data_IF_490022274439
#
_entry.id   IF_490022274439
#
_cell.length_a   1.000
_cell.length_b   1.000
_cell.length_c   1.000
_cell.angle_alpha   90.00
_cell.angle_beta   90.00
_cell.angle_gamma   90.00
#
_symmetry.space_group_name_H-M   'P 1'
#
loop_
_entity.id
_entity.type
_entity.pdbx_description
1 polymer ?
#
# COMPACT_ATOMS: atom_id res chain seq x y z
N UNK A 1 -26.45 -4.82 -11.84
CA UNK A 1 -25.19 -5.59 -12.54
C UNK A 1 -24.73 -6.96 -12.07
N UNK A 2 -24.56 -7.54 -12.77
CA UNK A 2 -24.23 -9.32 -12.20
C UNK A 2 -23.15 -9.30 -11.03
N UNK A 3 -23.61 -9.74 -10.01
CA UNK A 3 -23.04 -10.00 -8.91
C UNK A 3 -21.51 -10.65 -8.91
N UNK A 4 -20.45 -10.61 -9.62
CA UNK A 4 -19.70 -10.69 -10.22
C UNK A 4 -19.00 -11.16 -9.00
N UNK A 5 -18.77 -12.97 -8.26
CA UNK A 5 -17.91 -13.12 -7.07
C UNK A 5 -16.85 -12.97 -7.50
N UNK A 6 -15.88 -11.96 -6.48
CA UNK A 6 -14.64 -12.31 -6.40
C UNK A 6 -13.64 -13.53 -6.41
N UNK A 7 -13.01 -13.45 -7.71
CA UNK A 7 -12.23 -14.40 -7.87
C UNK A 7 -11.13 -14.26 -7.10
N UNK A 8 -10.09 -15.23 -6.42
CA UNK A 8 -8.89 -15.07 -5.52
C UNK A 8 -7.67 -15.32 -6.34
N UNK A 9 -8.31 -15.92 -7.29
CA UNK A 9 -7.07 -15.87 -8.49
C UNK A 9 -6.29 -14.67 -9.27
N UNK A 10 -5.21 -14.51 -9.18
CA UNK A 10 -4.48 -13.46 -9.73
C UNK A 10 -3.73 -14.02 -10.95
N UNK A 11 -4.11 -13.98 -12.36
CA UNK A 11 -3.52 -14.04 -13.29
C UNK A 11 -2.80 -12.70 -14.52
N UNK A 12 -2.91 -12.00 -13.70
CA UNK A 12 -2.23 -10.61 -14.39
C UNK A 12 -0.72 -11.05 -14.87
N UNK A 13 -0.29 -10.36 -16.12
CA UNK A 13 1.22 -10.74 -16.10
C UNK A 13 2.18 -9.59 -14.97
N UNK A 14 3.04 -10.45 -14.08
CA UNK A 14 4.06 -9.74 -13.63
C UNK A 14 5.20 -9.22 -13.89
N UNK A 15 5.84 -8.14 -13.81
CA UNK A 15 6.78 -7.80 -14.57
C UNK A 15 8.01 -7.47 -13.12
N UNK A 16 9.24 -7.07 -12.90
CA UNK A 16 10.02 -6.48 -12.31
C UNK A 16 10.76 -5.36 -13.04
N UNK A 17 11.41 -4.10 -12.02
CA UNK A 17 12.24 -3.29 -12.37
C UNK A 17 13.57 -3.69 -11.00
N UNK A 18 14.75 -3.06 -11.50
CA UNK A 18 15.90 -3.19 -10.14
C UNK A 18 15.87 -1.40 -9.92
N UNK A 19 15.46 -1.25 -8.38
CA UNK A 19 15.63 0.10 -7.83
C UNK A 19 16.75 0.26 -6.86
N UNK A 20 17.51 0.89 -7.25
CA UNK A 20 18.86 0.68 -5.92
C UNK A 20 19.48 -0.81 -5.69
N UNK A 21 19.24 -1.72 -6.28
CA UNK A 21 19.33 -2.78 -5.63
C UNK A 21 18.52 -3.72 -5.48
N UNK A 22 17.47 -3.06 -5.60
CA UNK A 22 15.92 -3.77 -4.65
C UNK A 22 15.02 -4.53 -6.01
N UNK A 23 14.66 -5.39 -6.32
CA UNK A 23 13.96 -6.10 -6.98
C UNK A 23 12.18 -5.84 -6.97
N UNK A 24 11.95 -4.42 -7.55
CA UNK A 24 10.43 -4.28 -7.13
C UNK A 24 9.59 -5.13 -7.93
N UNK A 25 8.15 -5.78 -7.90
CA UNK A 25 7.49 -6.48 -8.59
C UNK A 25 6.36 -5.59 -8.43
N UNK A 26 5.66 -5.59 -10.05
CA UNK A 26 4.55 -4.79 -10.32
C UNK A 26 3.66 -5.63 -11.07
N UNK A 27 2.48 -5.93 -11.17
CA UNK A 27 1.71 -6.29 -12.22
C UNK A 27 1.73 -4.94 -13.02
N UNK A 28 1.51 -5.51 -14.78
CA UNK A 28 1.76 -4.28 -15.93
C UNK A 28 0.46 -5.31 -16.78
N UNK A 29 -0.33 -4.51 -17.47
CA UNK A 29 -1.65 -5.31 -18.16
C UNK A 29 -2.59 -4.39 -19.06
N UNK A 30 -3.03 -4.28 -19.78
CA UNK A 30 -3.84 -3.85 -20.92
C UNK A 30 -3.22 -2.98 -21.79
N UNK A 31 -3.47 -1.54 -22.14
CA UNK A 31 -2.85 -0.52 -23.44
C UNK A 31 -2.03 -0.02 -23.54
N UNK A 32 -0.89 -0.82 -23.81
CA UNK A 32 0.48 -0.34 -23.49
C UNK A 32 0.73 1.05 -23.65
N UNK A 33 -0.11 1.78 -24.48
CA UNK A 33 0.23 2.99 -25.27
C UNK A 33 -0.92 4.20 -24.84
N UNK A 34 -1.56 3.53 -23.80
CA UNK A 34 -2.88 4.69 -23.47
C UNK A 34 -2.22 5.29 -21.91
N UNK A 35 -2.85 6.16 -21.61
CA UNK A 35 -2.63 6.68 -20.63
C UNK A 35 -2.42 5.71 -19.39
N UNK A 36 -1.68 5.82 -17.90
CA UNK A 36 -1.84 4.55 -17.07
C UNK A 36 -2.92 5.13 -16.17
N UNK A 37 -3.30 4.16 -15.91
CA UNK A 37 -3.87 3.55 -14.26
C UNK A 37 -2.82 3.08 -13.35
N UNK A 38 -2.71 3.93 -12.36
CA UNK A 38 -1.03 3.36 -11.00
C UNK A 38 -2.18 2.78 -10.23
N UNK A 39 -2.30 1.82 -9.53
CA UNK A 39 -2.83 1.21 -8.58
C UNK A 39 -2.04 1.03 -7.32
N UNK A 40 -2.31 1.69 -6.39
CA UNK A 40 -1.07 1.99 -5.27
C UNK A 40 -2.22 1.18 -4.02
N UNK A 41 -1.41 -0.01 -3.26
CA UNK A 41 -1.69 -0.73 -1.98
C UNK A 41 -1.50 -0.32 -0.91
N UNK A 42 -1.80 -0.43 0.50
CA UNK A 42 -1.16 -0.09 1.45
C UNK A 42 -0.60 -1.65 2.45
N UNK A 43 -0.63 -1.49 3.89
CA UNK A 43 -0.58 -2.54 5.08
C UNK A 43 -1.94 -3.30 5.88
N UNK A 44 -1.92 -4.35 5.14
CA UNK A 44 -0.92 -5.47 4.97
C UNK A 44 -0.96 -6.70 3.18
N UNK A 45 -1.26 -5.64 2.77
CA UNK A 45 -1.59 -5.89 1.40
C UNK A 45 -0.82 -5.57 -0.14
N UNK A 46 -0.88 -6.20 -0.73
CA UNK A 46 -0.02 -6.01 -2.26
C UNK A 46 -0.25 -5.29 -3.49
N UNK A 47 -0.34 -5.53 -4.68
CA UNK A 47 -0.78 -5.70 -6.09
C UNK A 47 -1.65 -6.59 -6.02
N UNK A 48 -1.89 -7.73 -5.72
CA UNK A 48 -2.83 -8.53 -5.21
C UNK A 48 -4.39 -7.78 -5.03
N UNK A 49 -4.70 -6.73 -4.32
CA UNK A 49 -5.72 -6.37 -3.75
C UNK A 49 -6.62 -5.98 -4.92
N UNK A 50 -5.78 -5.43 -6.22
CA UNK A 50 -6.62 -4.75 -7.01
C UNK A 50 -7.01 -5.72 -8.37
N UNK A 51 -6.61 -7.36 -8.39
CA UNK A 51 -6.66 -8.04 -9.36
C UNK A 51 -7.77 -8.29 -9.67
N UNK A 52 -8.86 -7.90 -9.08
CA UNK A 52 -10.46 -8.04 -9.83
C UNK A 52 -10.77 -6.75 -10.48
N UNK A 53 -10.06 -5.38 -9.62
CA UNK A 53 -10.40 -4.20 -10.16
C UNK A 53 -10.03 -3.95 -11.68
N UNK A 54 -8.50 -4.47 -11.81
CA UNK A 54 -7.43 -3.98 -12.95
C UNK A 54 -8.03 -4.69 -14.14
N UNK A 55 -8.70 -5.72 -13.68
CA UNK A 55 -9.44 -6.80 -15.21
C UNK A 55 -10.44 -5.31 -15.98
N UNK A 56 -11.20 -4.75 -15.13
CA UNK A 56 -12.18 -3.72 -15.71
C UNK A 56 -12.04 -2.64 -16.13
N UNK A 57 -10.39 -2.36 -15.89
CA UNK A 57 -9.77 -1.10 -16.06
C UNK A 57 -9.17 -1.59 -17.71
N UNK A 58 -8.12 -2.33 -17.83
CA UNK A 58 -7.34 -3.07 -19.01
C UNK A 58 -7.83 -3.29 -19.89
N UNK A 59 -9.02 -3.08 -20.37
CA UNK A 59 -8.95 -3.05 -21.75
C UNK A 59 -9.34 -1.62 -22.48
N UNK A 60 -9.25 -0.52 -21.83
CA UNK A 60 -9.04 0.60 -22.05
C UNK A 60 -7.93 1.71 -21.79
N UNK A 61 -7.00 0.88 -20.67
CA UNK A 61 -6.11 1.36 -20.45
C UNK A 61 -4.87 0.88 -19.90
N UNK A 62 -3.20 1.18 -19.60
CA UNK A 62 -2.69 0.77 -19.41
C UNK A 62 -2.47 0.37 -17.80
N UNK A 63 -2.50 -0.26 -16.83
CA UNK A 63 -2.80 -1.16 -15.86
C UNK A 63 -1.18 -0.82 -14.97
N UNK A 64 -0.88 -0.68 -14.19
CA UNK A 64 0.30 -0.80 -13.03
C UNK A 64 0.13 -0.72 -11.91
N UNK A 65 0.59 -1.80 -11.04
CA UNK A 65 0.12 -2.36 -9.45
C UNK A 65 2.05 -2.64 -8.99
N UNK A 66 2.39 -1.42 -8.48
CA UNK A 66 3.73 -2.21 -7.83
C UNK A 66 3.18 -2.78 -7.03
N UNK A 67 4.22 -3.86 -6.26
CA UNK A 67 4.43 -4.55 -4.79
C UNK A 67 4.93 -3.47 -4.37
N UNK A 68 4.68 -2.31 -3.05
CA UNK A 68 5.61 -1.45 -2.26
C UNK A 68 7.03 -2.67 -1.76
N UNK A 69 7.83 -2.35 -1.51
CA UNK A 69 9.35 -2.64 -0.79
C UNK A 69 8.61 -3.34 0.38
N UNK A 70 9.55 -5.11 0.32
CA UNK A 70 8.97 -5.10 1.47
C UNK A 70 7.55 -6.27 1.58
N UNK A 71 7.03 -5.90 0.50
CA UNK A 71 5.67 -6.53 0.91
C UNK A 71 4.97 -7.41 -0.95
N UNK A 72 4.39 -8.21 -0.95
CA UNK A 72 3.61 -8.94 -1.84
C UNK A 72 5.40 -9.68 -2.25
N UNK A 73 5.46 -9.93 -3.55
CA UNK A 73 6.71 -10.39 -4.43
C UNK A 73 8.02 -9.20 -4.60
N UNK A 74 7.97 -8.19 -4.32
CA UNK A 74 9.13 -7.14 -4.23
C UNK A 74 10.18 -7.66 -2.85
N UNK A 75 11.14 -7.48 -3.01
CA UNK A 75 12.38 -7.76 -2.52
C UNK A 75 12.44 -6.45 -1.32
N UNK A 76 13.01 -6.99 0.22
CA UNK A 76 13.28 -5.96 1.21
C UNK A 76 14.73 -5.31 0.83
N UNK A 77 14.47 -3.88 1.23
CA UNK A 77 16.10 -3.37 1.14
C UNK A 77 17.26 -4.00 2.29
N UNK A 78 18.08 -3.70 1.63
CA UNK A 78 19.12 -4.67 3.19
C UNK A 78 18.73 -3.80 4.21
N UNK A 79 18.93 -2.47 4.65
CA UNK A 79 18.97 -1.89 5.78
C UNK A 79 17.47 -0.75 5.71
N UNK A 80 16.42 -1.28 5.21
CA UNK A 80 15.28 -0.75 5.20
C UNK A 80 14.51 -0.78 6.58
N UNK A 81 14.34 0.37 7.21
CA UNK A 81 12.94 0.25 8.07
C UNK A 81 11.68 0.36 7.92
N UNK A 82 11.78 0.21 6.31
CA UNK A 82 10.36 0.31 5.72
C UNK A 82 9.46 1.59 6.41
N UNK A 83 9.81 2.70 6.92
CA UNK A 83 9.42 4.12 6.88
C UNK A 83 8.53 4.37 5.93
N UNK A 84 7.55 5.58 6.20
CA UNK A 84 7.17 5.99 4.81
C UNK A 84 8.57 7.16 3.83
N UNK A 85 9.51 6.89 4.31
CA UNK A 85 10.14 7.69 3.81
C UNK A 85 10.88 6.83 2.23
N UNK A 86 11.24 5.49 3.12
CA UNK A 86 11.68 4.43 2.69
C UNK A 86 10.78 4.16 1.24
N UNK A 87 9.57 3.70 1.81
CA UNK A 87 9.03 3.41 0.39
C UNK A 87 8.14 4.79 -0.05
N UNK A 88 8.21 6.11 0.05
CA UNK A 88 8.46 6.92 -1.09
C UNK A 88 9.46 6.79 -1.72
N UNK A 89 10.71 6.72 -1.48
CA UNK A 89 12.18 6.71 -2.05
C UNK A 89 12.45 5.15 -3.34
N UNK A 90 11.91 4.68 -3.27
CA UNK A 90 11.43 3.26 -3.96
C UNK A 90 10.40 3.42 -4.61
N UNK A 91 9.37 4.29 -4.25
CA UNK A 91 8.00 4.22 -5.48
C UNK A 91 8.46 5.29 -6.25
N UNK A 92 9.11 6.49 -5.77
CA UNK A 92 9.42 7.91 -6.65
C UNK A 92 10.28 7.04 -7.76
N UNK A 93 11.70 6.42 -7.58
CA UNK A 93 12.83 5.68 -8.38
C UNK A 93 11.66 4.73 -9.63
N UNK A 94 10.47 3.88 -8.66
CA UNK A 94 9.33 3.11 -9.34
C UNK A 94 9.23 4.13 -10.87
N UNK A 95 8.26 5.04 -10.53
CA UNK A 95 7.68 5.81 -11.27
C UNK A 95 8.57 6.55 -12.47
N UNK A 96 9.94 6.88 -12.14
CA UNK A 96 10.81 7.45 -12.96
C UNK A 96 11.87 6.22 -13.63
N UNK A 97 11.46 5.18 -13.42
CA UNK A 97 12.23 4.00 -14.30
C UNK A 97 10.97 3.57 -15.23
N UNK A 98 9.69 3.84 -14.65
CA UNK A 98 8.54 3.57 -15.70
C UNK A 98 7.92 4.75 -17.10
N UNK A 99 8.71 5.65 -16.76
CA UNK A 99 8.53 6.85 -17.40
C UNK A 99 6.82 7.18 -17.05
N UNK A 100 6.65 7.16 -16.07
CA UNK A 100 4.76 7.54 -15.91
C UNK A 100 4.32 8.71 -15.86
N UNK A 101 3.76 9.29 -17.03
CA UNK A 101 3.14 10.31 -17.36
C UNK A 101 1.88 10.28 -17.71
N UNK A 102 1.16 11.47 -17.01
CA UNK A 102 -0.72 11.54 -17.30
C UNK A 102 -1.34 10.16 -16.91
N UNK A 103 -0.69 9.86 -15.69
CA UNK A 103 -1.65 9.18 -15.04
C UNK A 103 -2.99 9.20 -13.85
N UNK A 104 -3.80 8.40 -14.21
CA UNK A 104 -4.60 8.47 -12.90
C UNK A 104 -4.22 7.44 -11.74
N UNK A 105 -3.77 8.14 -10.66
CA UNK A 105 -3.76 7.30 -9.58
C UNK A 105 -4.70 6.71 -8.77
N UNK A 106 -4.95 5.18 -8.67
CA UNK A 106 -6.09 4.94 -7.67
C UNK A 106 -4.92 4.24 -6.24
N UNK A 107 -5.71 4.71 -5.74
CA UNK A 107 -4.80 4.67 -4.13
C UNK A 107 -6.02 4.07 -2.87
N UNK A 108 -4.92 2.61 -2.21
CA UNK A 108 -5.95 2.86 -0.79
C UNK A 108 -4.80 2.86 0.30
N UNK A 109 -5.50 3.50 1.42
CA UNK A 109 -4.47 3.15 2.63
C UNK A 109 -3.18 3.88 2.84
N UNK A 110 -1.81 3.42 3.14
CA UNK A 110 -0.77 4.45 2.62
C UNK A 110 -0.29 4.10 1.55
N UNK A 111 -1.02 3.55 0.27
CA UNK A 111 -0.65 4.22 -1.26
C UNK A 111 -1.64 5.09 -1.43
N UNK A 112 -2.11 5.60 -0.45
CA UNK A 112 -2.71 7.04 -0.89
C UNK A 112 -1.65 8.08 -0.34
N UNK A 113 -1.51 7.71 1.02
CA UNK A 113 -0.26 9.16 1.43
C UNK A 113 0.84 9.05 0.36
N UNK A 114 1.26 8.03 -0.24
CA UNK A 114 2.63 7.48 -0.71
C UNK A 114 1.91 8.51 -2.35
N UNK A 115 1.18 8.31 -2.87
CA UNK A 115 0.53 8.66 -4.29
C UNK A 115 0.15 10.28 -4.05
N UNK A 116 -0.53 10.57 -2.69
CA UNK A 116 -0.90 12.18 -2.88
C UNK A 116 0.56 12.55 -2.87
N UNK A 117 1.44 12.39 -1.77
CA UNK A 117 3.12 12.59 -1.51
C UNK A 117 3.79 12.86 -2.86
N UNK A 118 3.33 11.82 -3.81
CA UNK A 118 3.83 11.90 -5.11
C UNK A 118 3.51 12.84 -6.42
N UNK A 119 1.98 13.22 -6.13
CA UNK A 119 1.22 14.20 -7.03
C UNK A 119 0.99 15.28 -6.58
N UNK A 120 1.56 15.99 -5.76
CA UNK A 120 1.58 16.91 -5.18
C UNK A 120 3.19 17.35 -5.65
N UNK A 121 4.16 16.73 -5.89
CA UNK A 121 5.23 16.94 -6.17
C UNK A 121 5.73 16.86 -7.41
N UNK A 122 4.57 16.51 -8.43
CA UNK A 122 4.62 16.16 -9.96
C UNK A 122 2.98 15.92 -10.90
N UNK A 123 2.38 17.68 -10.57
CA UNK A 123 1.19 17.42 -10.56
C UNK A 123 1.12 17.70 -12.11
N UNK A 124 1.77 17.56 -13.13
CA UNK A 124 1.95 17.63 -14.74
C UNK A 124 2.00 16.53 -14.95
N UNK A 125 2.33 15.02 -14.49
CA UNK A 125 2.25 13.89 -14.56
C UNK A 125 0.94 13.19 -14.07
N UNK A 126 -0.36 14.41 -13.17
CA UNK A 126 -0.88 13.24 -13.24
C UNK A 126 -2.45 13.88 -13.77
N UNK A 127 -3.38 13.18 -14.27
CA UNK A 127 -4.19 13.18 -14.70
C UNK A 127 -5.78 13.08 -14.25
N UNK A 128 -5.53 12.27 -12.66
CA UNK A 128 -6.63 12.18 -11.91
C UNK A 128 -6.43 11.35 -10.77
N UNK A 129 -7.25 11.22 -9.47
CA UNK A 129 -7.01 11.12 -8.27
C UNK A 129 -8.37 9.68 -7.82
N UNK A 130 -8.19 8.90 -7.64
CA UNK A 130 -9.28 8.17 -6.99
C UNK A 130 -8.84 6.90 -5.92
N UNK A 131 -9.47 7.30 -5.05
CA UNK A 131 -8.93 7.17 -3.68
C UNK A 131 -10.12 7.07 -2.42
N UNK A 132 -9.48 5.94 -1.51
CA UNK A 132 -10.51 5.41 -0.87
C UNK A 132 -9.90 4.53 0.31
N UNK A 133 -10.61 4.81 1.76
CA UNK A 133 -9.50 4.34 2.91
C UNK A 133 -8.61 5.53 3.11
N UNK A 134 -8.32 6.45 2.79
CA UNK A 134 -7.27 7.34 2.36
C UNK A 134 -6.94 8.38 3.56
N UNK A 135 -5.42 8.31 3.64
CA UNK A 135 -5.08 9.45 4.98
C UNK A 135 -4.88 10.56 4.35
N UNK A 136 -6.12 11.50 4.49
CA UNK A 136 -6.13 13.10 3.92
C UNK A 136 -5.60 14.31 4.63
N UNK A 137 -5.44 13.71 5.96
CA UNK A 137 -5.18 14.79 7.28
C UNK A 137 -4.62 13.81 8.35
N UNK A 138 -3.73 14.67 9.12
CA UNK A 138 -3.20 13.80 10.63
C UNK A 138 -4.37 13.52 11.55
N UNK A 139 -4.28 12.57 12.20
CA UNK A 139 -5.06 12.11 13.30
C UNK A 139 -4.85 12.76 14.68
N UNK A 140 -6.12 12.63 15.29
CA UNK A 140 -5.95 12.70 16.94
C UNK A 140 -6.58 11.37 17.14
N UNK A 141 -5.70 10.92 18.30
CA UNK A 141 -6.35 9.82 19.14
C UNK A 141 -7.69 9.97 19.41
N UNK A 142 -8.63 11.21 19.54
CA UNK A 142 -9.87 11.41 19.72
C UNK A 142 -10.71 11.07 18.82
N UNK A 143 -10.20 10.83 17.23
CA UNK A 143 -10.59 10.97 16.26
C UNK A 143 -10.83 9.21 15.58
N UNK A 144 -9.66 8.73 16.20
CA UNK A 144 -9.49 7.44 16.25
C UNK A 144 -11.18 6.88 16.70
N UNK A 145 -11.24 5.33 15.69
CA UNK A 145 -11.79 4.53 15.84
C UNK A 145 -12.10 4.20 17.41
N UNK A 146 -12.87 3.53 18.25
CA UNK A 146 -12.75 3.50 19.80
C UNK A 146 -12.52 1.85 19.92
N UNK A 147 -12.96 1.32 18.74
CA UNK A 147 -12.90 -0.39 18.83
C UNK A 147 -11.66 -0.55 18.10
N UNK A 148 -10.77 0.12 17.64
CA UNK A 148 -9.71 -0.06 17.48
C UNK A 148 -8.40 0.79 17.92
N UNK A 149 -8.73 1.69 18.70
CA UNK A 149 -8.05 2.53 19.31
C UNK A 149 -6.76 1.82 20.21
N UNK A 150 -7.20 0.87 20.91
CA UNK A 150 -6.41 0.05 22.27
C UNK A 150 -5.25 -0.90 21.08
N UNK A 151 -5.88 -1.50 20.15
CA UNK A 151 -4.99 -2.07 19.18
C UNK A 151 -4.36 -1.34 18.33
N UNK A 152 -4.23 -0.47 17.88
CA UNK A 152 -3.17 0.89 17.80
C UNK A 152 -2.15 1.20 18.58
N UNK A 153 -2.85 1.66 19.34
CA UNK A 153 -1.63 2.07 20.54
C UNK A 153 -0.93 0.77 20.92
N UNK A 154 -1.29 -0.45 21.82
CA UNK A 154 -0.48 -1.26 21.44
C UNK A 154 0.66 -1.55 20.60
N UNK A 155 0.44 -1.75 19.17
CA UNK A 155 1.13 -1.98 18.20
C UNK A 155 2.10 -0.58 18.07
N UNK A 156 2.15 0.75 18.61
CA UNK A 156 2.94 1.72 18.58
C UNK A 156 3.45 1.63 19.89
N UNK A 157 3.62 0.41 20.83
CA UNK A 157 4.10 0.59 22.03
C UNK A 157 5.49 -0.50 22.10
N UNK A 158 5.75 -1.07 22.90
CA UNK A 158 7.14 -2.14 22.74
C UNK A 158 6.54 -3.15 22.74
N UNK A 159 5.11 -3.65 23.01
CA UNK A 159 3.72 -4.30 23.03
C UNK A 159 3.87 -5.00 21.44
N UNK A 160 4.27 -4.15 20.06
CA UNK A 160 3.95 -4.12 19.20
C UNK A 160 5.04 -5.11 18.34
N UNK A 161 6.11 -5.50 19.18
CA UNK A 161 6.93 -6.42 18.22
C UNK A 161 6.37 -7.77 18.57
N UNK A 162 6.31 -7.77 20.06
CA UNK A 162 5.18 -9.69 19.97
C UNK A 162 3.84 -9.70 19.45
N UNK A 163 3.46 -8.73 19.41
CA UNK A 163 1.83 -8.58 18.47
C UNK A 163 2.42 -8.77 16.92
N UNK A 164 3.13 -8.29 16.53
CA UNK A 164 3.17 -7.85 14.89
C UNK A 164 4.35 -9.29 14.22
N UNK A 165 5.83 -8.51 15.12
CA UNK A 165 6.62 -9.95 14.54
C UNK A 165 6.63 -11.48 14.81
N UNK A 166 6.34 -11.68 15.95
CA UNK A 166 5.90 -13.10 16.54
C UNK A 166 4.35 -13.38 16.45
N UNK A 167 3.54 -12.78 16.25
CA UNK A 167 1.98 -13.20 16.24
C UNK A 167 1.58 -12.70 14.83
N UNK A 168 2.36 -12.19 14.20
CA UNK A 168 1.67 -11.26 12.69
C UNK A 168 -0.20 -10.97 12.94
N UNK A 169 -0.06 -10.32 13.95
CA UNK A 169 -1.73 -10.13 14.36
C UNK A 169 -2.14 -9.32 12.85
N UNK A 170 -1.29 -8.05 11.93
CA UNK A 170 -1.83 -7.49 11.23
C UNK A 170 -2.80 -8.27 9.78
N UNK A 171 -1.79 -8.86 9.94
CA UNK A 171 -2.31 -10.07 8.64
C UNK A 171 -3.08 -11.19 9.36
N UNK A 172 -3.01 -12.16 10.15
CA UNK A 172 -4.25 -12.66 11.06
C UNK A 172 -5.06 -12.15 11.41
N UNK A 173 -5.32 -11.30 11.95
CA UNK A 173 -6.79 -10.67 12.58
C UNK A 173 -7.06 -9.14 12.26
N UNK A 174 -6.20 -8.27 12.20
CA UNK A 174 -6.31 -7.01 11.13
C UNK A 174 -7.41 -6.83 10.03
N UNK A 175 -6.02 -7.76 9.44
CA UNK A 175 -6.67 -7.48 7.53
C UNK A 175 -8.02 -8.26 7.78
N UNK A 176 -8.19 -9.80 7.94
CA UNK A 176 -9.47 -10.07 8.01
C UNK A 176 -10.98 -9.55 8.26
N UNK A 177 -10.64 -9.04 9.69
CA UNK A 177 -12.00 -7.69 10.47
C UNK A 177 -11.95 -6.64 9.24
N UNK A 178 -10.93 -6.29 9.11
CA UNK A 178 -11.17 -5.14 7.93
C UNK A 178 -11.78 -5.04 6.49
N UNK A 179 -12.69 -6.66 6.07
CA UNK A 179 -13.11 -6.65 5.41
C UNK A 179 -14.30 -7.13 5.65
N UNK A 180 -15.13 -6.78 4.54
CA UNK A 180 -16.52 -6.86 4.79
C UNK A 180 -17.39 -9.18 4.73
N UNK A 181 -16.60 -9.13 3.51
CA UNK A 181 -17.18 -10.22 3.30
C UNK A 181 -15.80 -11.27 3.79
N UNK A 182 -15.59 -12.52 4.07
CA UNK A 182 -15.02 -13.82 4.66
C UNK A 182 -13.94 -13.77 3.96
N UNK A 183 -12.99 -13.69 3.74
CA UNK A 183 -11.79 -13.91 2.70
C UNK A 183 -11.84 -15.56 3.37
N UNK A 184 -11.38 -15.88 2.03
CA UNK A 184 -10.79 -17.35 1.96
C UNK A 184 -9.63 -17.51 2.47
N UNK A 185 -9.95 -18.94 2.73
CA UNK A 185 -8.00 -19.46 2.92
C UNK A 185 -7.20 -19.37 2.04
N UNK A 186 -7.46 -19.66 0.80
CA UNK A 186 -6.41 -19.10 -0.92
C UNK A 186 -6.56 -17.58 -0.63
N UNK A 187 -7.09 -16.67 -0.65
CA UNK A 187 -6.55 -15.24 -0.51
C UNK A 187 -5.69 -15.04 0.62
N UNK A 188 -6.32 -15.46 1.85
CA UNK A 188 -4.98 -15.37 2.94
C UNK A 188 -4.12 -16.12 3.01
N UNK A 189 -4.02 -17.31 2.31
CA UNK A 189 -1.98 -17.89 2.16
C UNK A 189 -1.44 -16.80 1.09
N UNK A 190 -2.03 -15.93 0.24
CA UNK A 190 -1.57 -14.88 -0.79
C UNK A 190 -0.89 -13.74 0.11
N UNK A 191 -1.80 -13.03 1.00
CA UNK A 191 -1.93 -11.57 2.30
C UNK A 191 -0.37 -12.38 2.86
N UNK A 192 -0.96 -13.59 3.16
CA UNK A 192 0.44 -14.50 4.37
C UNK A 192 1.87 -14.54 3.65
N UNK A 193 2.08 -14.69 2.59
CA UNK A 193 2.80 -15.31 2.02
C UNK A 193 4.32 -14.38 2.26
N UNK A 194 4.48 -12.90 1.76
CA UNK A 194 5.30 -11.77 2.52
C UNK A 194 5.98 -12.05 3.93
N UNK A 195 4.71 -12.37 4.67
CA UNK A 195 5.09 -12.43 6.19
C UNK A 195 5.10 -13.98 7.02
N UNK A 196 5.40 -15.03 6.22
CA UNK A 196 5.29 -16.54 6.74
C UNK A 196 6.28 -16.49 8.08
N UNK A 197 7.65 -16.05 7.66
CA UNK A 197 8.61 -16.26 8.95
C UNK A 197 8.14 -14.90 10.26
N UNK A 198 8.43 -15.72 11.24
CA UNK A 198 8.33 -14.56 11.87
C UNK A 198 9.70 -13.45 12.45
N UNK A 199 9.56 -12.87 13.00
CA UNK A 199 10.61 -11.22 12.91
C UNK A 199 10.52 -10.59 12.25
N UNK A 200 11.95 -10.61 11.37
CA UNK A 200 11.82 -9.36 10.47
C UNK A 200 11.23 -9.32 9.22
N UNK A 201 10.65 -10.25 8.68
CA UNK A 201 9.66 -10.47 7.65
C UNK A 201 8.40 -9.47 7.69
N UNK A 202 8.14 -9.70 8.92
CA UNK A 202 7.25 -8.66 9.50
C UNK A 202 7.17 -7.15 9.59
N UNK A 203 8.09 -6.36 9.69
CA UNK A 203 9.00 -5.61 10.00
C UNK A 203 7.70 -4.04 8.94
N UNK A 204 7.67 -4.20 7.81
CA UNK A 204 6.78 -3.70 6.71
C UNK A 204 5.56 -3.25 7.90
N UNK A 205 4.90 -4.43 8.08
CA UNK A 205 3.48 -4.65 8.84
C UNK A 205 3.61 -3.79 10.23
N UNK A 206 4.18 -3.89 10.84
CA UNK A 206 4.64 -2.92 12.31
C UNK A 206 4.53 -1.87 11.94
N UNK A 207 5.87 -1.47 10.68
CA UNK A 207 6.23 0.15 10.85
C UNK A 207 5.00 1.15 10.51
N UNK A 208 4.38 0.54 9.44
CA UNK A 208 3.50 1.17 8.65
C UNK A 208 2.41 2.11 10.13
N UNK A 209 1.97 0.43 11.04
CA UNK A 209 1.22 1.21 12.12
C UNK A 209 1.73 2.52 13.14
N UNK A 210 2.90 2.49 13.01
CA UNK A 210 3.80 3.49 13.83
C UNK A 210 4.12 4.93 13.23
N UNK A 211 3.99 4.93 12.10
CA UNK A 211 4.33 5.87 10.97
C UNK A 211 2.67 6.59 10.30
N UNK A 212 1.84 6.52 11.27
CA UNK A 212 0.42 7.19 11.31
C UNK A 212 0.71 8.04 12.22
N UNK A 213 0.29 9.82 11.16
CA UNK A 213 0.40 10.59 12.07
C UNK A 213 -0.84 11.13 13.19
N UNK A 214 -0.72 10.43 14.57
CA UNK A 214 -1.66 10.41 15.07
C UNK A 214 -0.81 11.76 16.60
N UNK A 215 -1.69 12.74 16.87
CA UNK A 215 -1.22 13.79 17.49
C UNK A 215 0.05 14.24 17.29
N UNK A 216 0.42 14.93 16.04
CA UNK A 216 1.27 15.32 15.52
C UNK A 216 2.89 14.14 15.28
N UNK A 217 2.73 12.75 15.55
CA UNK A 217 3.65 11.95 15.69
C UNK A 217 3.53 10.89 14.86
N UNK A 218 4.56 10.56 13.54
CA UNK A 218 5.66 10.97 13.39
C UNK A 218 5.81 12.09 12.43
N UNK A 219 6.52 13.35 13.17
CA UNK A 219 6.20 14.70 12.50
C UNK A 219 6.83 14.70 11.13
N UNK A 220 7.58 14.26 10.83
CA UNK A 220 7.94 14.12 9.81
C UNK A 220 6.68 13.70 8.33
N UNK A 221 6.31 12.65 9.12
CA UNK A 221 4.85 12.06 8.27
C UNK A 221 3.97 13.02 8.24
N UNK A 222 3.59 13.54 9.28
CA UNK A 222 2.67 14.73 10.32
C UNK A 222 2.76 15.75 9.05
N UNK A 223 3.71 16.60 9.02
CA UNK A 223 4.35 17.74 7.93
C UNK A 223 3.73 17.21 6.35
N UNK A 224 4.24 15.88 6.14
CA UNK A 224 3.88 15.47 4.64
C UNK A 224 2.30 15.43 4.37
N UNK A 225 1.64 14.54 5.15
CA UNK A 225 0.24 14.21 5.21
C UNK A 225 -0.77 15.98 4.99
N UNK A 226 0.01 16.86 6.31
CA UNK A 226 -0.84 18.46 6.43
C UNK A 226 -0.51 19.27 4.82
N UNK A 227 0.62 19.11 4.35
CA UNK A 227 1.23 19.83 2.74
C UNK A 227 -0.02 19.54 1.86
N UNK A 228 0.14 17.97 1.42
CA UNK A 228 -0.52 17.22 0.41
C UNK A 228 -2.37 17.75 0.75
N UNK A 229 -2.09 17.51 2.03
CA UNK A 229 -3.90 17.76 2.27
C UNK A 229 -4.47 18.90 1.98
N UNK A 230 -3.35 19.95 2.07
CA UNK A 230 -3.86 21.30 1.83
C UNK A 230 -4.15 21.63 0.08
N UNK A 231 -3.43 20.32 -0.71
CA UNK A 231 -3.29 20.81 -1.27
C UNK A 231 -4.68 20.00 -2.49
N UNK A 232 -5.31 18.98 -1.82
CA UNK A 232 -6.01 18.10 -2.22
C UNK A 232 -7.37 18.83 -2.21
#
# INVERSE_FOLDING_TARGET
MPNIAPDWRDSHPRKSVLIDGVRMQYVETGQEHKPPVVFLHGNPTSSYLWRNIISHVADSRRCLAPDLVGMGDSERPPNGEFTFADHAHYLDRWFDALNIENAVLVVHDWGSALGFNWAQRNPDKISGLVYMEALVQPLTWKDWPENAKAVFQAMRSEAGEEMVLQKNIFVERILPASVIRELTDQEMSIYRKPFLDPGESRRPTLTWPRQIPVDGEPEDVTTIIQSYGTWL
#
